data_IF_431216976582
#
_entry.id   IF_431216976582
#
_cell.length_a   1.000
_cell.length_b   1.000
_cell.length_c   1.000
_cell.angle_alpha   90.00
_cell.angle_beta   90.00
_cell.angle_gamma   90.00
#
_symmetry.space_group_name_H-M   'P 1'
#
loop_
_entity.id
_entity.type
_entity.pdbx_description
1 polymer ?
#
# COMPACT_ATOMS: atom_id res chain seq x y z
N UNK A 1 12.99 -20.06 21.16
CA UNK A 1 12.09 -18.56 20.40
C UNK A 1 11.81 -19.03 19.46
N UNK A 2 10.37 -19.67 19.54
CA UNK A 2 9.11 -19.16 18.45
C UNK A 2 8.41 -17.58 18.22
N UNK A 3 9.26 -17.40 17.31
CA UNK A 3 9.37 -15.72 17.40
C UNK A 3 8.49 -15.25 15.85
N UNK A 4 8.14 -15.92 15.21
CA UNK A 4 7.85 -16.27 13.18
C UNK A 4 6.40 -17.01 13.26
N UNK A 5 5.22 -16.84 13.76
CA UNK A 5 3.89 -17.22 13.18
C UNK A 5 3.62 -18.24 13.81
N UNK A 6 2.74 -18.35 14.46
CA UNK A 6 2.01 -19.61 15.18
C UNK A 6 0.69 -19.92 14.38
N UNK A 7 1.10 -20.72 13.26
CA UNK A 7 -0.04 -21.26 11.94
C UNK A 7 -0.96 -22.02 12.95
N UNK A 8 0.02 -22.78 13.90
CA UNK A 8 -0.68 -24.48 14.31
C UNK A 8 -2.19 -23.67 15.80
N UNK A 9 -1.92 -22.26 16.00
CA UNK A 9 -2.78 -21.77 16.87
C UNK A 9 -3.63 -20.87 16.63
N UNK A 10 -3.60 -20.70 14.87
CA UNK A 10 -4.14 -19.35 14.06
C UNK A 10 -5.36 -20.60 13.23
N UNK A 11 -6.54 -19.53 13.14
CA UNK A 11 -8.01 -20.31 12.22
C UNK A 11 -7.34 -19.86 10.61
N UNK A 12 -6.45 -18.99 10.10
CA UNK A 12 -5.94 -18.62 9.11
C UNK A 12 -4.93 -17.97 8.89
N UNK A 13 -4.41 -16.81 8.56
CA UNK A 13 -3.31 -15.94 8.13
C UNK A 13 -3.94 -15.22 7.10
N UNK A 14 -3.74 -13.74 8.09
CA UNK A 14 -4.05 -12.15 7.34
C UNK A 14 -2.52 -11.66 6.76
N UNK A 15 -2.70 -10.98 5.92
CA UNK A 15 -1.38 -10.41 4.75
C UNK A 15 -1.71 -8.65 5.43
N UNK A 16 -1.28 -8.57 5.58
CA UNK A 16 -0.89 -6.44 5.93
C UNK A 16 -0.53 -6.02 5.01
N UNK A 17 -0.39 -4.91 4.61
CA UNK A 17 0.15 -3.69 4.17
C UNK A 17 0.01 -2.59 4.93
N UNK A 18 0.66 -1.70 5.86
CA UNK A 18 1.03 -0.42 6.05
C UNK A 18 1.09 0.70 5.40
N UNK A 19 0.39 1.72 5.68
CA UNK A 19 0.21 2.96 5.26
C UNK A 19 0.35 3.90 6.25
N UNK A 20 1.53 4.65 6.71
CA UNK A 20 2.01 5.69 7.61
C UNK A 20 1.74 7.31 6.36
N UNK A 21 1.02 8.33 7.61
CA UNK A 21 0.97 9.28 6.80
C UNK A 21 1.87 10.53 7.82
N UNK A 22 3.29 10.52 7.67
CA UNK A 22 3.28 11.51 8.79
C UNK A 22 3.24 12.89 9.03
N UNK A 23 2.94 13.76 7.70
CA UNK A 23 2.23 15.27 8.20
C UNK A 23 1.17 14.90 9.59
N UNK A 24 0.42 13.86 9.20
CA UNK A 24 -1.11 13.72 10.41
C UNK A 24 -0.85 12.72 11.26
N UNK A 25 0.85 11.65 11.53
CA UNK A 25 0.65 10.69 12.66
C UNK A 25 -0.11 9.83 12.81
N UNK A 26 -0.67 9.47 11.42
CA UNK A 26 -1.65 8.36 11.07
C UNK A 26 -1.32 7.16 10.15
N UNK A 27 -0.85 6.04 10.81
CA UNK A 27 -1.31 5.16 10.30
C UNK A 27 -2.41 4.64 9.78
N UNK A 28 -2.78 3.74 8.73
CA UNK A 28 -3.52 2.65 8.34
C UNK A 28 -3.02 1.38 7.82
N UNK A 29 -3.97 0.53 8.27
CA UNK A 29 -3.38 -1.41 7.62
C UNK A 29 -5.03 -1.79 7.43
N UNK A 30 -4.29 -2.29 6.02
CA UNK A 30 -5.11 -3.03 5.20
C UNK A 30 -4.22 -4.75 5.44
N UNK A 31 -5.82 -5.12 5.53
CA UNK A 31 -5.68 -6.70 5.99
C UNK A 31 -6.25 -7.67 4.76
N UNK A 32 -5.48 -8.36 4.45
CA UNK A 32 -6.00 -9.55 3.27
C UNK A 32 -6.15 -10.97 4.16
N UNK A 33 -6.65 -11.95 3.43
CA UNK A 33 -6.58 -13.31 3.48
C UNK A 33 -5.90 -13.87 2.46
N UNK A 34 -5.32 -13.52 1.18
CA UNK A 34 -4.97 -13.91 -0.04
C UNK A 34 -3.47 -13.77 -0.11
N UNK A 35 -2.45 -13.54 -1.10
CA UNK A 35 -1.22 -13.14 -0.85
C UNK A 35 -0.76 -12.01 -0.87
N UNK A 36 -0.05 -11.72 -0.84
CA UNK A 36 1.19 -10.39 -0.81
C UNK A 36 1.48 -10.36 -2.25
N UNK A 37 0.60 -9.26 -3.06
CA UNK A 37 1.18 -9.31 -4.01
C UNK A 37 1.32 -7.70 -4.62
N UNK A 38 1.68 -7.19 -5.52
CA UNK A 38 1.59 -5.69 -6.17
C UNK A 38 0.18 -5.20 -6.15
N UNK A 39 -0.39 -5.67 -6.68
CA UNK A 39 -2.28 -5.28 -6.49
C UNK A 39 -2.75 -5.10 -5.30
N UNK A 40 -2.15 -5.95 -4.58
CA UNK A 40 -2.84 -5.96 -2.87
C UNK A 40 -2.13 -4.65 -2.52
N UNK A 41 -0.63 -4.53 -2.72
CA UNK A 41 -0.31 -3.26 -2.30
C UNK A 41 -0.88 -1.89 -2.71
N UNK A 42 -1.13 -2.32 -4.02
CA UNK A 42 -1.78 -0.74 -4.74
C UNK A 42 -3.25 -0.44 -4.73
N UNK A 43 -3.50 -1.38 -4.43
CA UNK A 43 -5.23 -1.42 -3.58
C UNK A 43 -5.20 -0.78 -2.32
N UNK A 44 -4.62 -1.53 -1.59
CA UNK A 44 -4.67 -0.81 0.14
C UNK A 44 -4.45 0.55 -0.51
N UNK A 45 -2.79 1.65 -0.79
CA UNK A 45 -2.97 2.65 -0.91
C UNK A 45 -4.27 3.41 -1.55
N UNK A 46 -4.85 2.59 -2.33
CA UNK A 46 -6.29 2.94 -3.23
C UNK A 46 -7.29 3.06 -1.85
N UNK A 47 -7.04 1.82 -1.04
CA UNK A 47 -7.93 2.07 0.01
C UNK A 47 -8.03 3.31 1.17
N UNK A 48 -6.57 3.85 1.18
CA UNK A 48 -6.00 4.94 2.29
C UNK A 48 -6.48 6.24 1.25
N UNK A 49 -6.26 6.70 -0.18
CA UNK A 49 -6.79 7.76 -0.71
C UNK A 49 -7.86 7.93 -0.92
N UNK A 50 -9.12 6.80 -0.76
CA UNK A 50 -10.34 7.22 -0.94
C UNK A 50 -11.16 7.55 0.39
N UNK A 51 -10.24 6.63 1.48
CA UNK A 51 -11.28 7.00 2.75
C UNK A 51 -10.33 8.22 3.61
N UNK A 52 -9.28 8.85 3.24
CA UNK A 52 -8.45 9.58 4.04
C UNK A 52 -7.37 10.50 3.17
N UNK A 53 -6.66 10.08 1.99
CA UNK A 53 -6.06 10.68 1.23
C UNK A 53 -6.28 12.17 0.58
N UNK A 54 -7.16 11.64 -0.02
CA UNK A 54 -8.29 12.29 -1.13
C UNK A 54 -9.09 13.98 0.16
N UNK A 55 -9.77 13.41 1.12
CA UNK A 55 -9.91 14.38 1.82
C UNK A 55 -8.77 15.45 2.55
N UNK A 56 -7.82 14.95 2.76
CA UNK A 56 -6.40 16.16 2.93
C UNK A 56 -5.82 16.59 2.01
N UNK A 57 -5.68 15.90 0.73
CA UNK A 57 -4.67 16.44 -0.42
C UNK A 57 -5.06 15.82 -1.79
N UNK A 58 -6.50 16.02 -1.59
CA UNK A 58 -7.32 16.19 -2.88
C UNK A 58 -6.82 17.38 -4.03
N UNK A 59 -6.28 18.70 -3.10
CA UNK A 59 -5.97 19.63 -4.02
C UNK A 59 -4.39 18.96 -4.60
N UNK A 60 -3.70 18.07 -4.23
CA UNK A 60 -2.59 18.33 -4.43
C UNK A 60 -2.23 17.32 -5.75
N UNK A 61 -1.73 18.00 -7.08
CA UNK A 61 -1.78 16.67 -8.16
C UNK A 61 -0.68 15.67 -7.92
N UNK A 62 0.22 15.88 -6.70
CA UNK A 62 1.54 15.00 -6.77
C UNK A 62 1.14 14.19 -5.61
N UNK A 63 1.44 13.04 -5.34
CA UNK A 63 1.72 12.06 -4.19
C UNK A 63 3.13 11.55 -4.20
N UNK A 64 4.02 11.72 -3.07
CA UNK A 64 4.94 10.52 -2.48
C UNK A 64 5.21 9.86 -1.67
N UNK A 65 5.46 8.29 -2.16
CA UNK A 65 5.81 7.37 -1.64
C UNK A 65 6.61 6.35 -1.54
N UNK A 66 7.02 6.51 -0.30
CA UNK A 66 8.26 5.86 0.04
C UNK A 66 7.82 4.58 0.67
N UNK A 67 8.54 3.84 -0.32
CA UNK A 67 8.38 2.42 -0.21
C UNK A 67 9.77 1.35 -0.10
N UNK A 68 10.16 0.27 1.17
CA UNK A 68 11.38 -0.50 1.49
C UNK A 68 11.85 -1.33 -0.03
N UNK A 69 10.76 -1.42 -0.84
CA UNK A 69 11.19 -2.24 -2.13
C UNK A 69 11.26 -3.74 -1.75
N UNK A 70 10.41 -3.59 -0.37
CA UNK A 70 10.02 -5.47 -0.21
C UNK A 70 8.55 -6.44 -1.21
N UNK A 71 8.97 -7.14 -1.27
CA UNK A 71 8.24 -8.39 -2.15
C UNK A 71 7.16 -7.64 -3.20
N UNK A 72 5.97 -7.25 -2.67
CA UNK A 72 5.14 -6.55 -3.40
C UNK A 72 4.97 -5.06 -3.99
N UNK A 73 6.13 -4.27 -3.30
CA UNK A 73 6.12 -3.10 -3.61
C UNK A 73 8.08 -2.87 -3.91
N UNK A 74 8.33 -3.95 -4.74
CA UNK A 74 9.77 -4.28 -4.96
C UNK A 74 9.88 -2.94 -6.16
N UNK A 75 10.66 -2.45 -6.25
CA UNK A 75 11.49 -1.16 -7.36
C UNK A 75 11.43 -1.83 -8.69
N UNK A 76 11.94 -3.07 -8.63
CA UNK A 76 12.41 -3.71 -9.95
C UNK A 76 10.73 -4.18 -10.58
N UNK A 77 9.88 -4.84 -9.79
CA UNK A 77 8.40 -5.40 -10.34
C UNK A 77 8.12 -4.07 -11.33
N UNK A 78 7.74 -4.88 -12.26
CA UNK A 78 6.79 -4.30 -13.67
C UNK A 78 5.58 -4.15 -12.89
N UNK A 79 4.94 -5.29 -12.01
CA UNK A 79 3.25 -5.51 -11.73
C UNK A 79 3.06 -4.21 -10.96
N UNK A 80 4.01 -4.10 -9.82
CA UNK A 80 3.83 -2.99 -8.83
C UNK A 80 3.78 -1.29 -9.69
N UNK A 81 4.38 -1.22 -10.67
CA UNK A 81 4.64 -0.15 -11.45
C UNK A 81 3.19 0.28 -12.23
N UNK A 82 2.86 -0.88 -12.85
CA UNK A 82 1.68 -0.66 -13.67
C UNK A 82 0.26 -0.73 -12.57
N UNK A 83 -0.01 -1.61 -11.66
CA UNK A 83 -0.73 -1.92 -10.31
C UNK A 83 -0.87 -0.10 -9.95
N UNK A 84 -0.01 0.43 -9.18
CA UNK A 84 0.47 2.20 -8.77
C UNK A 84 -0.40 2.85 -10.34
N UNK A 85 -0.43 2.71 -11.41
CA UNK A 85 -0.61 3.45 -12.61
C UNK A 85 -1.94 3.39 -12.97
N UNK A 86 -2.43 1.84 -12.88
CA UNK A 86 -3.73 1.41 -13.25
C UNK A 86 -5.38 1.74 -12.12
N UNK A 87 -4.56 1.37 -10.71
CA UNK A 87 -5.62 1.59 -9.38
C UNK A 87 -5.42 2.89 -9.00
N UNK A 88 -4.01 3.92 -9.31
CA UNK A 88 -4.15 5.28 -8.54
C UNK A 88 -4.00 6.41 -9.48
N UNK A 89 -3.18 6.25 -9.78
CA UNK A 89 -2.74 7.21 -11.01
C UNK A 89 -3.76 7.61 -11.87
N UNK A 90 -4.76 7.11 -13.00
CA UNK A 90 -5.06 7.02 -13.78
C UNK A 90 -6.99 7.15 -13.06
N UNK A 91 -7.29 6.51 -11.88
CA UNK A 91 -8.37 6.93 -11.55
C UNK A 91 -8.77 8.28 -10.64
N UNK A 92 -7.57 9.03 -10.40
CA UNK A 92 -7.88 9.86 -9.62
C UNK A 92 -6.48 11.33 -10.40
N UNK A 93 -6.04 10.93 -11.36
CA UNK A 93 -5.45 11.78 -12.10
C UNK A 93 -4.41 12.39 -11.37
N UNK A 94 -3.52 11.35 -10.52
CA UNK A 94 -2.80 11.89 -9.19
C UNK A 94 -1.51 11.53 -10.48
N UNK A 95 -0.21 12.39 -10.03
CA UNK A 95 0.97 12.01 -10.37
C UNK A 95 1.80 11.39 -9.46
N UNK A 96 1.70 10.19 -9.36
CA UNK A 96 2.72 9.19 -8.13
C UNK A 96 4.08 9.55 -8.39
N UNK A 97 5.02 9.76 -7.75
CA UNK A 97 6.72 9.79 -7.65
C UNK A 97 6.87 8.35 -6.59
N UNK A 98 7.43 7.37 -7.03
CA UNK A 98 7.56 6.46 -5.40
C UNK A 98 8.91 6.30 -5.27
N UNK A 99 9.75 6.61 -4.30
CA UNK A 99 11.08 6.63 -3.52
C UNK A 99 11.73 5.44 -2.94
N UNK A 100 12.60 4.33 -3.12
CA UNK A 100 13.17 3.30 -2.82
C UNK A 100 14.25 3.54 -1.63
#
# INVERSE_FOLDING_TARGET
MNDHDFRSDASGVGIYYGIYDPPNNRGTVCVGVSHDTPAFAAHSIVTWWKREGSRRYGRAPKLLVLADSGGSNSCTSWAWKTEIQTQLCNPFGIAVTVAH
#
